data_IF_314977844653
#
_entry.id   IF_314977844653
#
_cell.length_a   1.000
_cell.length_b   1.000
_cell.length_c   1.000
_cell.angle_alpha   90.00
_cell.angle_beta   90.00
_cell.angle_gamma   90.00
#
_symmetry.space_group_name_H-M   'P 1'
#
loop_
_entity.id
_entity.type
_entity.pdbx_description
1 polymer ?
#
# COMPACT_ATOMS: atom_id res chain seq x y z
N UNK A 1 -13.01 -26.51 -1.43
CA UNK A 1 -13.11 -24.90 -1.93
C UNK A 1 -12.21 -24.82 -2.77
N UNK A 2 -12.01 -24.00 -3.47
CA UNK A 2 -11.30 -23.08 -5.02
C UNK A 2 -10.63 -22.50 -4.16
N UNK A 3 -9.44 -22.79 -3.66
CA UNK A 3 -8.34 -21.39 -3.41
C UNK A 3 -8.29 -20.68 -4.48
N UNK A 4 -8.72 -19.36 -4.23
CA UNK A 4 -9.23 -18.51 -5.34
C UNK A 4 -7.42 -17.76 -5.56
N UNK A 5 -7.04 -17.80 -7.09
CA UNK A 5 -6.04 -17.48 -7.38
C UNK A 5 -5.38 -15.88 -7.83
N UNK A 6 -4.82 -15.77 -6.43
CA UNK A 6 -3.92 -14.30 -6.41
C UNK A 6 -3.75 -13.73 -7.93
N UNK A 7 -4.00 -12.08 -8.06
CA UNK A 7 -3.68 -11.42 -8.75
C UNK A 7 -2.53 -11.72 -9.44
N UNK A 8 -1.74 -11.39 -10.28
CA UNK A 8 -0.23 -11.17 -10.77
C UNK A 8 0.46 -9.77 -9.52
N UNK A 9 -0.21 -9.26 -9.45
CA UNK A 9 0.32 -7.89 -8.37
C UNK A 9 -0.04 -8.24 -7.37
N UNK A 10 -0.85 -9.22 -6.74
CA UNK A 10 -0.92 -9.61 -5.35
C UNK A 10 0.05 -11.25 -5.03
N UNK A 11 0.58 -11.58 -6.02
CA UNK A 11 1.17 -12.51 -5.96
C UNK A 11 2.76 -11.84 -5.58
N UNK A 12 2.93 -10.50 -6.85
CA UNK A 12 4.46 -10.17 -6.55
C UNK A 12 4.81 -9.19 -5.53
N UNK A 13 3.27 -8.86 -4.70
CA UNK A 13 3.47 -8.12 -3.27
C UNK A 13 3.65 -9.28 -1.92
N UNK A 14 3.22 -10.11 -2.02
CA UNK A 14 2.98 -11.23 -1.37
C UNK A 14 4.92 -11.81 -1.23
N UNK A 15 5.37 -11.85 -2.53
CA UNK A 15 6.47 -12.53 -3.02
C UNK A 15 7.59 -11.63 -2.63
N UNK A 16 7.47 -10.04 -2.69
CA UNK A 16 8.22 -8.86 -2.40
C UNK A 16 8.46 -9.16 -1.07
N UNK A 17 7.51 -9.78 0.27
CA UNK A 17 7.44 -9.68 1.05
C UNK A 17 7.73 -10.81 1.64
N UNK A 18 7.58 -12.37 0.94
CA UNK A 18 8.40 -13.07 1.53
C UNK A 18 10.17 -12.76 1.23
N UNK A 19 10.62 -12.42 0.25
CA UNK A 19 11.89 -11.80 -0.34
C UNK A 19 12.25 -10.72 0.96
N UNK A 20 11.63 -10.82 2.23
CA UNK A 20 12.38 -9.83 2.52
C UNK A 20 11.95 -8.32 2.54
N UNK A 21 11.45 -7.58 1.78
CA UNK A 21 11.12 -6.24 1.86
C UNK A 21 10.29 -5.70 2.88
N UNK A 22 10.46 -4.47 3.54
CA UNK A 22 9.46 -4.22 4.31
C UNK A 22 9.05 -2.61 4.79
N UNK A 23 8.24 -1.57 4.46
CA UNK A 23 7.94 -0.72 5.07
C UNK A 23 7.98 -0.50 6.45
N UNK A 24 8.96 0.73 6.91
CA UNK A 24 9.19 0.92 8.24
C UNK A 24 9.98 2.45 7.94
N UNK A 25 9.07 3.05 8.78
CA UNK A 25 9.03 4.77 9.13
C UNK A 25 9.09 4.96 8.11
N UNK A 26 8.16 4.71 7.35
CA UNK A 26 8.25 5.24 5.73
C UNK A 26 9.06 5.44 4.54
N UNK A 27 9.96 4.41 4.84
CA UNK A 27 10.66 3.97 3.83
C UNK A 27 10.78 2.33 3.64
N UNK A 28 11.10 2.45 2.93
CA UNK A 28 11.49 0.47 2.08
C UNK A 28 12.63 0.38 2.10
N UNK A 29 12.68 -1.10 2.99
CA UNK A 29 14.04 -2.06 3.17
C UNK A 29 13.74 -3.15 2.09
N UNK A 30 15.41 -4.17 1.79
CA UNK A 30 14.75 -5.19 1.28
C UNK A 30 15.22 -6.12 2.46
N UNK A 31 15.53 -7.18 1.59
CA UNK A 31 15.52 -8.29 3.00
C UNK A 31 16.58 -8.43 3.51
N UNK A 32 17.91 -7.80 2.81
CA UNK A 32 19.48 -7.48 3.62
C UNK A 32 19.42 -6.32 4.60
N UNK A 33 18.13 -5.33 4.56
CA UNK A 33 18.10 -4.55 5.32
C UNK A 33 18.49 -3.12 4.84
N UNK A 34 19.08 -3.04 3.42
CA UNK A 34 19.29 -1.82 2.88
C UNK A 34 17.51 -0.89 2.28
N UNK A 35 18.37 0.58 2.55
CA UNK A 35 17.04 1.03 1.80
C UNK A 35 16.75 1.08 0.47
N UNK A 36 15.65 0.58 -0.34
CA UNK A 36 15.48 0.48 -1.70
C UNK A 36 14.90 1.96 -2.01
N UNK A 37 15.04 2.53 -3.12
CA UNK A 37 14.95 3.38 -4.04
C UNK A 37 13.27 3.32 -4.03
N UNK A 38 12.52 4.67 -3.74
CA UNK A 38 10.62 4.94 -3.40
C UNK A 38 10.81 5.87 -4.74
N UNK A 39 10.08 5.53 -5.96
CA UNK A 39 9.29 6.35 -6.92
C UNK A 39 8.08 6.79 -6.31
N UNK A 40 8.42 8.22 -6.37
CA UNK A 40 7.52 9.02 -5.97
C UNK A 40 6.53 9.81 -7.08
N UNK A 41 5.58 9.22 -8.08
CA UNK A 41 5.24 10.25 -9.03
C UNK A 41 4.48 11.31 -8.81
N UNK A 42 4.06 12.68 -9.11
CA UNK A 42 3.40 13.64 -8.92
C UNK A 42 2.05 13.46 -9.11
N UNK A 43 1.10 12.71 -9.82
CA UNK A 43 0.22 11.69 -9.76
C UNK A 43 0.48 10.30 -9.35
N UNK A 44 -0.49 9.97 -8.32
CA UNK A 44 -0.69 8.55 -7.74
C UNK A 44 0.00 8.38 -6.63
N UNK A 45 0.49 7.14 -6.15
CA UNK A 45 1.23 6.47 -5.10
C UNK A 45 2.52 6.35 -4.79
N UNK A 46 3.25 6.39 -3.93
CA UNK A 46 4.34 6.06 -3.87
C UNK A 46 4.71 4.68 -4.18
N UNK A 47 5.31 4.10 -4.88
CA UNK A 47 5.87 2.56 -5.55
C UNK A 47 7.44 2.20 -5.21
N UNK A 48 7.72 1.20 -5.41
CA UNK A 48 9.22 0.73 -5.32
C UNK A 48 9.02 -0.55 -6.41
N UNK A 49 10.29 -0.68 -7.47
CA UNK A 49 10.30 -1.95 -8.47
C UNK A 49 11.24 -2.86 -7.35
N UNK A 50 10.77 -4.19 -7.93
CA UNK A 50 11.02 -5.29 -7.89
C UNK A 50 11.49 -6.24 -9.01
N UNK A 51 12.76 -6.62 -9.10
CA UNK A 51 13.12 -7.06 -10.29
C UNK A 51 13.24 -8.89 -9.68
N UNK A 52 12.29 -9.77 -10.59
CA UNK A 52 12.64 -10.96 -10.01
C UNK A 52 12.59 -11.65 -11.69
N UNK A 53 13.45 -12.93 -11.71
CA UNK A 53 13.37 -13.37 -13.02
C UNK A 53 13.33 -12.38 -14.32
N UNK A 54 14.31 -11.06 -14.40
CA UNK A 54 14.37 -10.75 -15.60
C UNK A 54 13.07 -9.76 -15.50
N UNK A 55 11.91 -9.90 -14.69
CA UNK A 55 10.64 -9.20 -15.03
C UNK A 55 10.66 -7.88 -13.60
N UNK A 56 10.12 -6.72 -14.27
CA UNK A 56 10.25 -5.86 -13.14
C UNK A 56 8.84 -5.73 -12.66
N UNK A 57 8.56 -5.78 -11.47
CA UNK A 57 7.46 -5.40 -11.10
C UNK A 57 7.05 -4.01 -10.04
N UNK A 58 6.13 -3.17 -9.95
CA UNK A 58 5.84 -2.28 -9.59
C UNK A 58 4.79 -2.75 -8.15
N UNK A 59 5.37 -2.22 -7.07
CA UNK A 59 4.98 -2.71 -5.39
C UNK A 59 4.60 -1.35 -4.46
N UNK A 60 3.40 -1.05 -5.33
CA UNK A 60 2.80 0.07 -4.04
C UNK A 60 3.04 0.22 -2.76
N UNK A 61 3.75 1.25 -2.37
CA UNK A 61 4.48 1.17 -0.55
C UNK A 61 2.95 1.34 0.29
N UNK A 62 1.87 1.81 0.22
CA UNK A 62 0.63 1.85 0.96
C UNK A 62 0.37 0.25 0.97
N UNK A 63 0.24 -0.11 -0.05
CA UNK A 63 -0.04 -1.86 -0.08
C UNK A 63 0.72 -3.09 0.59
N UNK A 64 1.75 -2.77 0.27
CA UNK A 64 2.85 -3.10 0.62
C UNK A 64 2.86 -3.05 2.33
N UNK A 65 2.80 -1.75 3.07
CA UNK A 65 2.65 -1.67 4.71
C UNK A 65 1.31 -2.59 5.26
N UNK A 66 -0.02 -2.14 4.31
CA UNK A 66 -1.30 -2.73 4.60
C UNK A 66 -0.92 -4.34 4.81
N UNK A 67 0.05 -5.02 3.87
CA UNK A 67 -0.06 -6.58 4.16
C UNK A 67 0.96 -7.07 5.10
N UNK A 68 1.60 -5.72 5.66
CA UNK A 68 2.43 -6.17 6.76
C UNK A 68 1.60 -6.31 8.45
N UNK A 69 0.64 -5.46 7.94
CA UNK A 69 -0.09 -4.81 9.04
C UNK A 69 -1.89 -6.23 9.25
N UNK A 70 -2.34 -6.34 8.10
CA UNK A 70 -3.64 -7.13 7.74
C UNK A 70 -2.96 -8.60 7.24
N UNK A 71 -2.05 -8.85 6.67
CA UNK A 71 -1.69 -9.97 5.76
C UNK A 71 -3.08 -9.73 5.01
N UNK A 72 -3.15 -11.17 4.29
CA UNK A 72 -4.14 -11.51 3.56
C UNK A 72 -5.40 -11.46 3.33
N UNK A 73 -6.16 -10.67 4.96
CA UNK A 73 -7.41 -9.51 4.66
C UNK A 73 -7.60 -8.63 3.60
N UNK A 74 -6.36 -8.41 2.83
CA UNK A 74 -6.31 -7.28 1.97
C UNK A 74 -6.97 -7.67 1.22
N UNK A 75 -6.84 -8.37 0.74
CA UNK A 75 -7.37 -9.01 -0.28
C UNK A 75 -8.91 -10.02 -0.91
N UNK A 76 -9.16 -9.58 0.13
CA UNK A 76 -10.78 -9.97 0.61
C UNK A 76 -11.68 -8.88 -0.10
N UNK A 77 -12.47 -9.89 -1.09
CA UNK A 77 -13.41 -9.39 -2.13
C UNK A 77 -14.31 -7.88 -1.37
N UNK A 78 -13.92 -6.92 -2.04
CA UNK A 78 -14.78 -5.31 -1.45
C UNK A 78 -13.88 -4.58 -0.78
N UNK A 79 -12.69 -5.28 -0.03
CA UNK A 79 -11.72 -4.45 0.57
C UNK A 79 -10.59 -3.80 -0.01
N UNK A 80 -10.77 -2.15 0.49
CA UNK A 80 -9.57 -1.34 -0.63
C UNK A 80 -8.37 -0.82 0.60
N UNK A 81 -7.32 -0.39 0.40
CA UNK A 81 -6.36 0.22 1.34
C UNK A 81 -6.80 1.69 1.52
N UNK A 82 -7.18 2.00 2.62
CA UNK A 82 -7.85 3.54 2.85
C UNK A 82 -6.09 4.37 3.86
N UNK A 83 -6.08 5.48 2.99
CA UNK A 83 -5.40 6.73 3.85
C UNK A 83 -6.42 7.75 4.15
N UNK A 84 -6.50 7.61 5.89
CA UNK A 84 -6.60 8.38 6.64
C UNK A 84 -7.36 9.72 6.70
N UNK A 85 -6.28 10.29 5.83
CA UNK A 85 -5.71 11.32 5.46
C UNK A 85 -5.73 12.00 4.55
N UNK A 86 -6.35 11.09 3.14
CA UNK A 86 -6.05 11.39 1.96
C UNK A 86 -4.47 11.45 1.41
N UNK A 87 -3.96 11.60 2.15
CA UNK A 87 -2.56 12.05 1.71
C UNK A 87 -1.20 10.51 1.40
N UNK A 88 -1.55 10.09 -0.14
CA UNK A 88 -1.44 9.09 -0.64
C UNK A 88 0.83 9.04 -0.48
N UNK A 89 1.57 10.25 0.71
CA UNK A 89 2.89 10.04 0.67
C UNK A 89 3.15 9.53 2.24
N UNK A 90 2.01 9.67 2.79
CA UNK A 90 2.23 9.66 4.66
C UNK A 90 1.69 7.99 4.62
N UNK A 91 2.78 7.41 4.68
CA UNK A 91 2.81 5.63 4.83
C UNK A 91 2.98 5.47 6.17
N UNK A 92 2.67 6.19 7.23
CA UNK A 92 2.45 5.90 8.87
C UNK A 92 1.75 5.32 9.16
N UNK A 93 1.65 3.88 9.86
CA UNK A 93 0.52 2.39 10.24
C UNK A 93 -0.69 3.05 10.92
N UNK A 94 -0.50 4.55 11.43
CA UNK A 94 -1.40 5.14 11.92
C UNK A 94 -3.03 5.02 11.27
N UNK A 95 -1.85 6.07 9.43
CA UNK A 95 -2.70 6.46 8.64
C UNK A 95 -3.18 5.59 7.71
N UNK A 96 -2.90 4.21 7.86
CA UNK A 96 -3.42 2.76 6.83
C UNK A 96 -4.42 2.10 7.55
N UNK A 97 -5.47 2.07 6.90
CA UNK A 97 -6.37 0.94 7.01
C UNK A 97 -6.84 0.47 5.85
N UNK A 98 -7.74 -1.01 6.30
CA UNK A 98 -8.46 -1.23 5.10
C UNK A 98 -9.91 -1.15 5.40
N UNK A 99 -11.18 -1.56 4.80
CA UNK A 99 -12.53 -0.70 4.77
C UNK A 99 -12.94 -1.33 3.40
N UNK A 100 -14.29 -0.22 2.97
CA UNK A 100 -14.73 -0.53 1.82
C UNK A 100 -14.52 0.50 1.54
N UNK A 101 -14.56 0.60 -0.53
CA UNK A 101 -15.04 2.13 -1.28
C UNK A 101 -15.33 2.83 -0.77
N UNK A 102 -16.90 2.78 -0.01
CA UNK A 102 -17.85 3.61 0.40
C UNK A 102 -16.77 4.22 1.93
N UNK A 103 -16.46 3.67 2.10
CA UNK A 103 -15.45 3.96 3.30
C UNK A 103 -14.62 5.01 3.17
N UNK A 104 -13.66 4.39 2.30
CA UNK A 104 -12.87 5.72 1.59
C UNK A 104 -13.09 6.57 0.93
N UNK A 105 -14.60 6.76 0.61
CA UNK A 105 -15.00 7.98 -0.45
C UNK A 105 -15.32 8.79 0.96
N UNK A 106 -15.71 8.04 2.12
CA UNK A 106 -16.49 8.96 3.29
C UNK A 106 -14.85 9.69 4.02
N UNK A 107 -13.95 9.08 3.79
CA UNK A 107 -12.70 9.86 4.42
C UNK A 107 -12.47 11.07 3.37
N UNK A 108 -12.32 10.80 2.33
CA UNK A 108 -11.79 11.52 1.45
C UNK A 108 -13.52 13.03 1.56
N UNK A 109 -14.34 12.91 1.64
CA UNK A 109 -15.34 13.88 1.79
C UNK A 109 -14.87 14.64 3.26
N UNK A 110 -15.09 13.49 3.90
CA UNK A 110 -14.15 14.71 5.82
C UNK A 110 -12.93 15.18 5.44
N UNK A 111 -12.54 14.95 4.92
CA UNK A 111 -10.75 15.94 4.52
C UNK A 111 -11.07 16.87 4.13
N UNK A 112 -11.95 16.90 2.73
CA UNK A 112 -12.57 18.07 2.28
C UNK A 112 -13.07 18.73 2.54
N UNK A 113 -14.04 18.73 3.81
CA UNK A 113 -15.18 19.55 4.44
C UNK A 113 -14.16 20.23 5.56
N UNK A 114 -12.71 19.61 5.50
CA UNK A 114 -11.75 20.28 7.10
C UNK A 114 -10.81 21.05 6.29
N UNK A 115 -10.88 20.86 4.77
CA UNK A 115 -10.29 21.93 3.75
C UNK A 115 -10.68 23.44 4.12
N UNK A 116 -11.75 23.21 3.97
CA UNK A 116 -13.04 24.58 3.77
C UNK A 116 -13.09 24.89 4.62
N UNK A 117 -12.62 24.36 6.17
CA UNK A 117 -12.87 25.04 7.33
C UNK A 117 -11.76 26.04 8.01
N UNK A 118 -10.27 25.91 7.47
CA UNK A 118 -9.42 26.43 7.37
C UNK A 118 -9.44 27.75 6.37
N UNK A 119 -9.68 27.28 5.86
CA UNK A 119 -10.17 29.28 4.78
C UNK A 119 -10.74 30.41 5.29
#
# INVERSE_FOLDING_TARGET
>A
MVKKKLTESQQALVDAHAAGYRVVGGKVKDGNGNQVKVIRPRKGYPFFLVDREGKSSQIMCHRMLAYQMFGQEMFRKGIVVRHLNDKKNDLRRINIRLGTAKQNRADWRRNQKNMKKVS
#
